data_IF_281248290267
#
_entry.id   IF_281248290267
#
_cell.length_a   1.000
_cell.length_b   1.000
_cell.length_c   1.000
_cell.angle_alpha   90.00
_cell.angle_beta   90.00
_cell.angle_gamma   90.00
#
_symmetry.space_group_name_H-M   'P 1'
#
loop_
_entity.id
_entity.type
_entity.pdbx_description
1 polymer ?
#
# COMPACT_ATOMS: atom_id res chain seq x y z
N UNK A 1 7.69 0.71 -41.09
CA UNK A 1 7.49 0.62 -40.01
C UNK A 1 8.34 1.35 -39.13
N UNK A 2 7.85 2.28 -38.22
CA UNK A 2 8.85 3.53 -37.87
C UNK A 2 10.29 2.30 -37.05
N UNK A 3 11.61 2.53 -36.79
CA UNK A 3 12.40 2.44 -36.58
C UNK A 3 11.95 1.89 -34.85
N UNK A 4 12.21 2.66 -34.31
CA UNK A 4 11.60 2.87 -33.19
C UNK A 4 10.32 2.19 -32.29
N UNK A 5 9.44 1.76 -33.29
CA UNK A 5 7.99 0.72 -33.00
C UNK A 5 8.95 -0.96 -33.00
N UNK A 6 9.82 -1.14 -34.08
CA UNK A 6 10.55 -2.02 -34.25
C UNK A 6 11.57 -2.64 -33.09
N UNK A 7 12.19 -1.39 -32.42
CA UNK A 7 13.22 -1.50 -31.15
C UNK A 7 12.27 -1.68 -30.11
N UNK A 8 10.90 -1.29 -29.82
CA UNK A 8 10.19 -1.57 -28.89
C UNK A 8 9.72 -2.31 -28.98
N UNK A 9 9.27 -3.57 -30.27
CA UNK A 9 8.67 -4.58 -29.72
C UNK A 9 9.96 -6.04 -30.17
N UNK A 10 11.59 -5.39 -30.37
CA UNK A 10 12.27 -6.85 -30.21
C UNK A 10 12.66 -6.26 -28.85
N UNK A 11 12.41 -5.48 -27.74
CA UNK A 11 12.82 -5.18 -26.72
C UNK A 11 11.98 -6.06 -25.82
N UNK A 12 10.53 -5.65 -25.56
CA UNK A 12 9.41 -6.62 -25.21
C UNK A 12 9.71 -7.97 -25.28
N UNK A 13 9.88 -8.63 -26.61
CA UNK A 13 9.69 -9.92 -27.38
C UNK A 13 11.37 -10.69 -26.42
N UNK A 14 12.29 -9.71 -26.66
CA UNK A 14 13.54 -9.87 -25.79
C UNK A 14 13.11 -10.50 -24.41
N UNK A 15 12.95 -9.49 -23.76
CA UNK A 15 12.66 -9.64 -22.48
C UNK A 15 11.72 -10.33 -22.22
N UNK A 16 10.47 -10.84 -22.80
CA UNK A 16 9.56 -11.70 -22.50
C UNK A 16 9.91 -13.19 -23.43
N UNK A 17 10.66 -13.51 -23.98
CA UNK A 17 10.99 -14.55 -24.76
C UNK A 17 10.14 -14.81 -25.56
N UNK A 18 9.99 -13.93 -26.52
CA UNK A 18 8.28 -14.37 -27.62
C UNK A 18 8.66 -13.89 -28.50
N UNK A 19 8.47 -14.26 -29.60
CA UNK A 19 8.87 -13.82 -30.84
C UNK A 19 7.82 -12.93 -31.71
N UNK A 20 6.38 -12.84 -31.33
CA UNK A 20 5.95 -12.25 -31.71
C UNK A 20 4.42 -11.45 -30.59
N UNK A 21 4.99 -10.40 -30.18
CA UNK A 21 4.43 -9.58 -28.94
C UNK A 21 2.80 -8.89 -29.33
N UNK A 22 2.50 -9.14 -30.86
CA UNK A 22 1.35 -8.99 -31.36
C UNK A 22 0.12 -9.51 -30.72
N UNK A 23 0.78 -10.76 -30.66
CA UNK A 23 -0.55 -11.62 -29.95
C UNK A 23 -0.54 -12.23 -28.60
N UNK A 24 -1.77 -11.73 -27.74
CA UNK A 24 -1.62 -12.31 -25.80
C UNK A 24 -0.37 -13.49 -25.87
N UNK A 25 0.25 -13.61 -25.22
CA UNK A 25 1.12 -14.59 -24.44
C UNK A 25 1.46 -14.54 -23.13
N UNK A 26 1.05 -15.65 -22.46
CA UNK A 26 1.69 -15.68 -20.96
C UNK A 26 2.74 -15.00 -20.68
N UNK A 27 3.00 -14.41 -19.56
CA UNK A 27 4.53 -13.89 -18.93
C UNK A 27 5.11 -15.11 -18.21
N UNK A 28 6.52 -15.79 -19.03
CA UNK A 28 6.81 -16.64 -17.85
C UNK A 28 7.22 -16.34 -16.61
N UNK A 29 6.89 -17.31 -15.75
CA UNK A 29 6.87 -16.90 -14.06
C UNK A 29 8.63 -15.90 -14.02
N UNK A 30 9.77 -16.89 -13.83
CA UNK A 30 10.64 -15.84 -14.02
C UNK A 30 11.14 -14.82 -14.38
N UNK A 31 10.04 -14.38 -15.44
CA UNK A 31 10.18 -12.79 -16.14
C UNK A 31 8.58 -12.35 -15.34
N UNK A 32 8.24 -12.72 -14.79
CA UNK A 32 7.15 -12.07 -14.01
C UNK A 32 7.68 -11.59 -12.76
N UNK A 33 8.22 -12.20 -12.56
CA UNK A 33 9.22 -12.00 -10.92
C UNK A 33 9.89 -10.55 -11.07
N UNK A 34 10.81 -10.61 -12.23
CA UNK A 34 11.52 -9.12 -12.69
C UNK A 34 11.00 -8.27 -13.18
N UNK A 35 9.98 -8.63 -13.20
CA UNK A 35 8.90 -7.14 -13.77
C UNK A 35 8.25 -6.80 -12.23
N UNK A 36 7.52 -8.04 -11.50
CA UNK A 36 7.39 -7.36 -10.08
C UNK A 36 8.37 -6.52 -9.52
N UNK A 37 9.65 -6.97 -9.89
CA UNK A 37 10.82 -6.53 -9.03
C UNK A 37 11.36 -5.07 -9.22
N UNK A 38 11.16 -4.69 -10.96
CA UNK A 38 11.54 -3.47 -11.54
C UNK A 38 9.94 -2.59 -10.84
N UNK A 39 8.68 -3.14 -10.56
CA UNK A 39 7.76 -2.62 -10.37
C UNK A 39 7.83 -2.34 -8.85
N UNK A 40 8.51 -2.40 -8.02
CA UNK A 40 8.64 -2.31 -6.89
C UNK A 40 9.47 -1.74 -6.30
N UNK A 41 10.88 -1.75 -7.38
CA UNK A 41 11.56 -0.89 -7.26
C UNK A 41 12.11 0.69 -7.75
N UNK A 42 10.76 0.92 -8.52
CA UNK A 42 10.44 2.03 -9.21
C UNK A 42 9.19 3.16 -7.64
N UNK A 43 9.68 2.57 -6.79
CA UNK A 43 8.75 3.60 -5.89
C UNK A 43 9.36 2.98 -4.45
N UNK A 44 9.86 4.19 -3.53
CA UNK A 44 10.39 3.67 -1.88
C UNK A 44 9.44 3.39 -1.36
N UNK A 45 8.02 3.19 -1.56
CA UNK A 45 7.07 3.07 -0.15
C UNK A 45 7.20 1.49 -0.64
N UNK A 46 6.75 0.81 -1.81
CA UNK A 46 6.71 -0.43 -2.46
C UNK A 46 8.02 -1.49 -1.94
N UNK A 47 9.59 -0.62 -1.96
CA UNK A 47 10.39 -1.28 -1.60
C UNK A 47 9.91 -1.76 -0.46
N UNK A 48 9.69 -1.02 0.84
CA UNK A 48 9.68 -1.31 2.35
C UNK A 48 8.76 -2.35 2.65
N UNK A 49 7.53 -2.43 1.68
CA UNK A 49 6.52 -3.68 2.32
C UNK A 49 6.30 -4.63 1.62
N UNK A 50 5.75 -5.71 1.56
CA UNK A 50 5.64 -7.28 1.14
C UNK A 50 5.14 -7.38 -0.53
N UNK A 51 6.16 -7.97 -1.11
CA UNK A 51 5.25 -8.13 -2.77
C UNK A 51 5.44 -9.47 -2.49
N UNK A 52 4.79 -10.10 -2.34
CA UNK A 52 4.44 -11.62 -2.21
C UNK A 52 4.16 -12.52 -3.85
N UNK A 53 5.03 -13.46 -4.38
CA UNK A 53 4.54 -14.03 -5.41
C UNK A 53 3.94 -15.71 -5.31
N UNK A 54 2.44 -15.53 -5.47
CA UNK A 54 1.95 -17.10 -5.22
C UNK A 54 1.32 -17.60 -6.44
N UNK A 55 1.25 -19.12 -6.39
CA UNK A 55 0.91 -20.01 -7.28
C UNK A 55 -0.41 -19.84 -7.72
N UNK A 56 -1.09 -20.13 -6.33
CA UNK A 56 -2.91 -20.12 -6.59
C UNK A 56 -3.48 -19.09 -6.56
N UNK A 57 -4.70 -18.85 -6.99
CA UNK A 57 -5.42 -17.69 -7.11
C UNK A 57 -6.01 -17.40 -5.92
N UNK A 58 -6.52 -18.65 -5.05
CA UNK A 58 -6.79 -18.22 -3.88
C UNK A 58 -6.69 -19.14 -2.95
N UNK A 59 -5.95 -18.74 -1.73
CA UNK A 59 -5.65 -19.98 -0.99
C UNK A 59 -5.78 -19.24 0.83
N UNK A 60 -5.25 -19.62 2.08
CA UNK A 60 -5.02 -19.03 3.15
C UNK A 60 -4.14 -19.22 3.55
N UNK A 61 -4.10 -17.92 3.87
CA UNK A 61 -2.33 -17.76 5.06
C UNK A 61 -3.12 -18.18 6.58
N UNK A 62 -2.43 -18.88 7.12
CA UNK A 62 -1.91 -19.64 8.12
C UNK A 62 -1.29 -18.90 9.40
N UNK A 63 -1.61 -18.33 9.94
CA UNK A 63 -0.58 -17.85 11.22
C UNK A 63 -0.89 -18.67 11.73
N UNK A 64 0.43 -18.76 12.83
CA UNK A 64 0.44 -19.16 13.99
C UNK A 64 0.37 -18.12 14.77
N UNK A 65 -0.50 -17.54 15.95
CA UNK A 65 -0.35 -17.12 17.00
C UNK A 65 -0.11 -17.60 18.31
N UNK A 66 1.18 -16.97 18.85
CA UNK A 66 1.72 -17.57 20.23
C UNK A 66 1.27 -16.91 21.58
N UNK A 67 0.18 -17.59 22.73
CA UNK A 67 0.52 -16.27 23.67
C UNK A 67 1.30 -16.83 24.58
N UNK A 68 1.69 -16.40 26.30
CA UNK A 68 2.26 -16.83 26.65
C UNK A 68 2.25 -17.60 27.48
N UNK A 69 3.44 -18.52 27.53
CA UNK A 69 3.13 -20.47 27.52
C UNK A 69 3.81 -20.48 29.44
N UNK A 70 4.44 -19.80 29.89
CA UNK A 70 5.04 -19.79 31.22
C UNK A 70 3.89 -20.18 32.35
N UNK A 71 4.60 -21.35 33.14
CA UNK A 71 3.34 -21.71 33.82
C UNK A 71 4.29 -22.85 35.10
N UNK A 72 3.85 -22.39 36.29
CA UNK A 72 4.33 -23.62 37.47
C UNK A 72 3.38 -24.96 37.76
N UNK A 73 3.89 -25.91 37.80
CA UNK A 73 2.47 -26.89 38.22
C UNK A 73 3.43 -27.86 39.59
N UNK A 74 3.00 -27.78 40.58
CA UNK A 74 3.42 -28.66 42.04
C UNK A 74 3.04 -29.96 41.15
N UNK A 75 4.27 -30.74 41.12
CA UNK A 75 4.08 -32.28 40.77
C UNK A 75 3.77 -33.12 41.81
N UNK A 76 3.56 -32.80 42.97
CA UNK A 76 3.87 -33.68 44.31
C UNK A 76 2.52 -34.04 44.32
N UNK A 77 2.43 -34.91 44.50
CA UNK A 77 0.96 -35.44 45.39
C UNK A 77 0.31 -35.92 43.96
N UNK A 78 0.73 -36.23 43.11
CA UNK A 78 -0.02 -36.91 41.59
C UNK A 78 -0.32 -36.27 40.61
N UNK A 79 -0.14 -34.78 40.74
CA UNK A 79 -0.44 -33.66 39.87
C UNK A 79 0.71 -34.06 38.93
N UNK A 80 -0.10 -33.74 37.62
CA UNK A 80 0.26 -33.83 36.24
C UNK A 80 0.28 -32.04 35.62
N UNK A 81 1.09 -32.16 34.89
CA UNK A 81 1.71 -30.88 33.96
C UNK A 81 0.31 -30.87 32.70
N UNK A 82 -0.49 -30.34 32.91
CA UNK A 82 -1.75 -30.09 31.39
C UNK A 82 -1.01 -29.07 30.37
N UNK A 83 -0.13 -29.44 29.48
CA UNK A 83 -0.26 -28.50 28.24
C UNK A 83 -1.34 -28.23 27.86
N UNK A 84 -1.31 -26.87 27.68
CA UNK A 84 -2.52 -26.02 26.82
C UNK A 84 -2.01 -25.95 25.68
N UNK A 85 -2.96 -26.25 24.35
CA UNK A 85 -2.80 -25.84 22.91
C UNK A 85 -3.00 -24.41 23.04
N UNK A 86 -1.59 -23.79 22.53
CA UNK A 86 -1.83 -22.36 22.64
C UNK A 86 -1.75 -21.65 20.73
N UNK A 87 -1.39 -22.76 19.70
CA UNK A 87 -1.65 -21.95 18.55
C UNK A 87 -2.70 -21.90 18.41
N UNK A 88 -2.85 -20.91 18.18
CA UNK A 88 -4.45 -19.99 17.26
C UNK A 88 -3.97 -19.68 15.81
N UNK A 89 -4.45 -20.88 14.90
CA UNK A 89 -4.21 -20.49 13.77
C UNK A 89 -5.86 -19.87 13.06
N UNK A 90 -4.82 -18.21 12.98
CA UNK A 90 -5.70 -17.41 12.02
C UNK A 90 -5.26 -17.70 10.82
N UNK A 91 -6.61 -18.25 9.65
CA UNK A 91 -6.64 -18.23 8.26
C UNK A 91 -7.03 -16.37 7.54
N UNK A 92 -6.42 -16.17 7.17
CA UNK A 92 -6.90 -15.30 6.42
C UNK A 92 -6.76 -15.58 4.85
N UNK A 93 -8.09 -15.25 4.30
CA UNK A 93 -8.39 -15.62 2.93
C UNK A 93 -7.48 -14.63 2.33
N UNK A 94 -6.63 -15.25 1.35
CA UNK A 94 -6.75 -14.48 -0.05
C UNK A 94 -7.29 -14.67 -1.27
N UNK A 95 -8.13 -13.72 -1.89
CA UNK A 95 -8.30 -14.29 -3.53
C UNK A 95 -8.03 -13.12 -4.52
N UNK A 96 -6.65 -13.36 -5.33
CA UNK A 96 -6.09 -12.69 -6.76
C UNK A 96 -6.86 -13.10 -7.53
N UNK A 97 -7.73 -11.46 -7.90
CA UNK A 97 -8.26 -10.69 -9.25
C UNK A 97 -7.68 -10.05 -10.36
N UNK A 98 -8.03 -10.53 -11.10
CA UNK A 98 -7.71 -10.02 -12.15
C UNK A 98 -7.66 -8.13 -12.07
N UNK A 99 -6.63 -7.07 -12.73
CA UNK A 99 -6.52 -5.79 -12.55
C UNK A 99 -5.73 -5.99 -13.65
N UNK A 100 -6.44 -4.80 -14.52
CA UNK A 100 -5.82 -4.64 -16.03
C UNK A 100 -4.74 -3.25 -15.88
N UNK A 101 -3.53 -3.11 -16.54
CA UNK A 101 -2.52 -2.10 -16.50
C UNK A 101 -2.31 -1.85 -17.86
N UNK A 102 -3.60 -1.11 -18.57
CA UNK A 102 -3.80 -1.05 -20.33
C UNK A 102 -3.02 0.74 -20.27
N UNK A 103 -2.20 0.82 -21.16
CA UNK A 103 -1.64 2.22 -21.43
C UNK A 103 -1.71 1.69 -23.05
N UNK A 104 -1.50 3.73 -23.66
CA UNK A 104 -1.23 3.50 -25.28
C UNK A 104 -0.71 4.72 -25.14
N UNK A 105 0.45 4.81 -26.16
CA UNK A 105 1.33 6.04 -26.94
C UNK A 105 0.89 6.17 -28.47
N UNK A 106 0.28 7.36 -28.42
CA UNK A 106 0.47 8.17 -29.66
C UNK A 106 1.37 8.30 -30.82
N UNK A 107 0.97 7.87 -31.97
CA UNK A 107 1.96 8.03 -33.22
C UNK A 107 2.90 9.18 -32.94
N UNK A 108 1.96 10.35 -32.66
CA UNK A 108 2.43 11.53 -32.83
C UNK A 108 3.72 11.89 -31.99
N UNK A 109 3.48 11.23 -30.49
CA UNK A 109 4.11 10.92 -29.20
C UNK A 109 5.82 10.18 -29.72
N UNK A 110 4.99 8.77 -30.50
CA UNK A 110 6.60 8.15 -30.87
C UNK A 110 6.59 8.84 -31.86
N UNK A 111 6.99 9.73 -32.68
CA UNK A 111 7.37 10.28 -33.89
C UNK A 111 8.30 11.41 -33.08
N UNK A 112 7.72 11.92 -32.21
CA UNK A 112 8.10 13.47 -31.33
C UNK A 112 9.68 13.06 -30.70
N UNK A 113 9.62 12.30 -30.12
CA UNK A 113 10.62 10.93 -29.63
C UNK A 113 11.46 10.15 -30.19
N UNK A 114 11.25 9.69 -31.20
CA UNK A 114 11.84 9.31 -32.20
C UNK A 114 13.30 9.03 -32.45
N UNK A 115 13.80 10.46 -31.96
CA UNK A 115 15.33 10.61 -32.47
C UNK A 115 15.86 10.43 -30.99
N UNK A 116 15.22 9.77 -29.73
CA UNK A 116 15.89 9.69 -28.60
C UNK A 116 15.90 8.31 -28.80
N UNK A 117 17.71 7.78 -28.48
CA UNK A 117 18.04 6.54 -28.50
C UNK A 117 17.42 5.74 -27.34
N UNK A 118 17.49 6.58 -26.30
CA UNK A 118 16.71 5.51 -24.86
C UNK A 118 15.17 5.35 -24.73
N UNK A 119 14.40 6.17 -26.11
CA UNK A 119 12.93 6.16 -25.76
C UNK A 119 12.23 5.11 -24.86
N UNK A 120 12.53 3.83 -25.62
CA UNK A 120 11.95 2.76 -25.28
C UNK A 120 12.44 2.12 -23.51
N UNK A 121 13.26 2.50 -23.40
CA UNK A 121 13.75 2.20 -21.46
C UNK A 121 12.71 3.60 -21.10
N UNK A 122 12.69 4.67 -21.29
CA UNK A 122 12.23 5.77 -20.60
C UNK A 122 10.41 5.40 -21.02
N UNK A 123 10.23 5.35 -21.49
CA UNK A 123 8.99 4.51 -21.62
C UNK A 123 8.20 3.34 -20.51
N UNK A 124 9.36 2.21 -20.73
CA UNK A 124 9.51 1.19 -19.98
C UNK A 124 9.12 1.57 -18.37
N UNK A 125 10.24 2.68 -17.71
CA UNK A 125 10.30 3.04 -16.54
C UNK A 125 8.96 4.30 -16.07
N UNK A 126 8.47 4.67 -17.05
CA UNK A 126 7.02 5.63 -16.84
C UNK A 126 6.11 4.77 -16.36
N UNK A 127 5.73 3.87 -17.50
CA UNK A 127 4.97 2.20 -17.24
C UNK A 127 5.29 1.84 -15.56
N UNK A 128 6.36 1.68 -15.31
CA UNK A 128 6.39 0.83 -13.99
C UNK A 128 6.24 1.60 -13.06
N UNK A 129 6.46 3.19 -12.85
CA UNK A 129 6.25 4.10 -12.10
C UNK A 129 4.30 4.22 -11.49
N UNK A 130 3.86 4.46 -13.06
CA UNK A 130 2.78 4.60 -12.94
C UNK A 130 1.81 3.47 -12.66
N UNK A 131 2.37 2.16 -12.85
CA UNK A 131 2.09 1.25 -12.56
C UNK A 131 1.93 0.95 -10.57
N UNK A 132 2.88 1.41 -10.32
CA UNK A 132 3.86 1.30 -8.39
C UNK A 132 2.70 2.09 -7.78
N UNK A 133 2.26 3.62 -8.75
CA UNK A 133 1.49 4.45 -7.59
C UNK A 133 0.44 3.92 -8.19
N UNK A 134 -0.35 3.42 -9.19
CA UNK A 134 -1.92 2.62 -9.21
C UNK A 134 -1.53 1.72 -7.80
N UNK A 135 -0.96 0.89 -7.76
CA UNK A 135 -0.83 -0.52 -6.86
C UNK A 135 -0.86 0.26 -5.32
N UNK A 136 0.11 1.53 -5.41
CA UNK A 136 -0.37 2.42 -3.96
C UNK A 136 -1.24 2.54 -4.04
N UNK A 137 -1.90 3.43 -4.84
CA UNK A 137 -3.39 4.11 -4.52
C UNK A 137 -4.35 2.93 -4.87
N UNK A 138 -4.49 2.12 -5.14
CA UNK A 138 -5.54 0.86 -4.84
C UNK A 138 -5.40 0.46 -3.48
N UNK A 139 -3.97 -0.25 -2.98
CA UNK A 139 -4.37 -0.57 -1.81
C UNK A 139 -4.41 0.57 -0.57
N UNK A 140 -4.48 1.75 -0.38
CA UNK A 140 -4.69 2.54 0.64
C UNK A 140 -6.37 3.02 0.47
N UNK A 141 -6.71 3.31 -1.32
CA UNK A 141 -8.26 3.44 -1.53
C UNK A 141 -9.38 2.36 -1.95
N UNK A 142 -8.58 1.60 -2.39
CA UNK A 142 -9.90 0.45 -2.91
C UNK A 142 -10.84 0.38 -2.41
N UNK A 143 -11.80 -0.24 -2.17
CA UNK A 143 -13.45 -0.63 -1.74
C UNK A 143 -13.55 -1.69 -2.30
N UNK A 144 -14.04 -2.11 -3.31
CA UNK A 144 -14.51 -3.14 -3.70
C UNK A 144 -13.79 -3.70 -5.50
N UNK A 145 -14.29 -4.66 -5.47
CA UNK A 145 -14.07 -5.39 -6.92
C UNK A 145 -15.07 -4.95 -8.15
N UNK A 146 -15.54 -3.94 -8.06
CA UNK A 146 -16.58 -3.52 -9.46
C UNK A 146 -16.15 -4.10 -11.04
N UNK A 147 -17.23 -5.28 -11.38
CA UNK A 147 -17.23 -5.99 -12.95
C UNK A 147 -16.70 -4.95 -14.27
N UNK A 148 -16.86 -3.62 -13.90
CA UNK A 148 -16.41 -2.82 -15.05
C UNK A 148 -16.05 -1.89 -13.88
N UNK A 149 -15.24 -0.99 -14.13
CA UNK A 149 -14.37 0.36 -13.33
C UNK A 149 -14.65 1.62 -13.82
N UNK A 150 -15.18 2.63 -13.47
CA UNK A 150 -15.08 3.93 -14.13
C UNK A 150 -14.33 4.78 -12.98
N UNK A 151 -13.38 5.16 -14.02
CA UNK A 151 -12.14 6.24 -13.24
C UNK A 151 -12.90 7.58 -13.11
N UNK A 152 -13.82 7.91 -13.94
CA UNK A 152 -14.61 9.14 -13.69
C UNK A 152 -15.13 9.30 -12.38
N UNK A 153 -16.03 8.83 -12.07
CA UNK A 153 -16.99 8.12 -10.46
C UNK A 153 -15.88 7.74 -9.49
N UNK A 154 -15.14 7.05 -9.97
CA UNK A 154 -13.44 6.77 -8.76
C UNK A 154 -11.92 7.13 -9.12
N UNK A 155 -11.98 8.30 -9.24
CA UNK A 155 -10.61 9.00 -9.55
C UNK A 155 -9.31 8.18 -8.37
N UNK A 156 -9.79 7.34 -7.16
CA UNK A 156 -8.62 7.24 -6.47
C UNK A 156 -8.46 5.34 -6.91
N UNK A 157 -9.48 5.08 -8.35
CA UNK A 157 -9.19 3.29 -8.06
C UNK A 157 -10.05 2.48 -6.90
N UNK A 158 -11.58 3.27 -6.34
CA UNK A 158 -11.84 3.29 -5.24
C UNK A 158 -12.45 1.33 -5.30
N UNK A 159 -13.18 1.34 -6.99
CA UNK A 159 -13.69 0.00 -7.41
C UNK A 159 -12.84 -0.61 -7.99
N UNK A 160 -11.50 -0.70 -7.88
CA UNK A 160 -10.92 -2.04 -8.41
C UNK A 160 -10.42 -2.88 -7.88
N UNK A 161 -9.96 -2.95 -6.51
CA UNK A 161 -9.63 -3.82 -5.56
C UNK A 161 -10.00 -3.48 -4.48
N UNK A 162 -10.13 -4.63 -3.23
CA UNK A 162 -10.13 -4.21 -1.73
C UNK A 162 -8.87 -4.06 -1.51
N UNK A 163 -8.51 -2.97 -0.74
CA UNK A 163 -7.38 -2.48 -0.43
C UNK A 163 -6.83 -2.76 0.72
N UNK A 164 -5.97 -2.42 1.68
CA UNK A 164 -5.57 -2.53 3.09
C UNK A 164 -6.19 -1.90 4.15
N UNK A 165 -6.30 -0.95 3.97
CA UNK A 165 -7.70 -0.05 4.88
C UNK A 165 -9.10 -0.16 4.72
N UNK A 166 -9.32 -0.96 3.71
CA UNK A 166 -10.71 -1.70 3.44
C UNK A 166 -10.63 -3.40 4.36
N UNK A 167 -9.88 -3.95 4.33
CA UNK A 167 -9.05 -5.10 4.77
C UNK A 167 -9.10 -5.04 6.45
N UNK A 168 -8.81 -3.85 6.99
CA UNK A 168 -9.09 -3.52 8.48
C UNK A 168 -10.34 -3.28 8.89
N UNK A 169 -11.36 -2.71 7.83
CA UNK A 169 -12.66 -2.15 8.70
C UNK A 169 -13.43 -3.14 8.66
N UNK A 170 -13.14 -4.27 7.25
CA UNK A 170 -14.24 -5.57 7.39
C UNK A 170 -13.84 -6.60 8.02
N UNK A 171 -12.16 -7.18 7.93
CA UNK A 171 -12.04 -8.21 9.00
C UNK A 171 -11.51 -7.89 10.34
N UNK A 172 -11.12 -6.53 10.99
CA UNK A 172 -10.87 -6.05 11.94
C UNK A 172 -11.40 -5.16 12.49
N UNK A 173 -12.52 -4.75 12.33
CA UNK A 173 -13.40 -3.72 12.91
C UNK A 173 -12.85 -3.15 14.46
N UNK A 174 -12.64 -3.81 15.32
CA UNK A 174 -11.74 -3.85 16.44
C UNK A 174 -10.90 -2.92 16.62
N UNK A 175 -9.84 -2.85 15.41
CA UNK A 175 -8.99 -2.07 15.08
C UNK A 175 -9.03 -0.75 14.26
N UNK A 176 -10.19 -0.32 14.04
CA UNK A 176 -10.60 1.35 13.54
C UNK A 176 -11.48 1.89 14.42
N UNK A 177 -10.91 3.34 14.52
CA UNK A 177 -11.51 4.42 15.28
C UNK A 177 -11.41 5.22 14.82
N UNK A 178 -12.65 6.40 15.11
CA UNK A 178 -13.60 7.54 14.39
C UNK A 178 -14.52 7.21 13.45
N UNK A 179 -15.61 6.02 14.30
CA UNK A 179 -16.63 5.35 13.95
C UNK A 179 -17.17 4.97 14.93
N UNK A 180 -18.91 5.22 14.62
CA UNK A 180 -19.45 4.33 15.84
C UNK A 180 -19.35 2.61 15.64
N UNK A 181 -19.52 2.31 17.16
CA UNK A 181 -19.03 0.55 17.34
C UNK A 181 -20.24 -0.10 16.00
N UNK A 182 -19.77 -1.06 15.80
CA UNK A 182 -20.30 -1.60 14.56
C UNK A 182 -20.92 -1.12 12.75
N UNK A 183 -20.56 0.53 13.16
CA UNK A 183 -21.36 1.41 11.80
C UNK A 183 -20.23 1.98 11.22
N UNK A 184 -19.33 0.89 10.89
CA UNK A 184 -18.45 1.92 9.86
C UNK A 184 -18.41 1.91 8.83
N UNK A 185 -18.22 3.30 8.13
CA UNK A 185 -18.41 3.66 6.74
C UNK A 185 -19.59 4.14 6.26
N UNK A 186 -20.65 3.99 7.67
CA UNK A 186 -21.83 4.99 7.20
C UNK A 186 -22.36 5.63 8.58
N UNK A 187 -21.97 5.33 9.93
CA UNK A 187 -21.60 6.69 10.90
C UNK A 187 -20.55 6.87 11.98
N UNK A 188 -20.08 8.41 10.91
CA UNK A 188 -18.76 8.69 11.82
C UNK A 188 -18.65 8.85 12.98
N UNK A 189 -17.71 8.90 14.05
CA UNK A 189 -17.31 9.29 15.48
C UNK A 189 -16.31 9.74 15.32
N UNK A 190 -16.23 11.23 15.07
CA UNK A 190 -14.61 11.75 14.53
C UNK A 190 -14.11 11.89 16.02
N UNK A 191 -12.47 12.02 15.21
CA UNK A 191 -11.59 11.80 16.38
C UNK A 191 -11.13 13.19 16.56
N UNK A 192 -11.61 13.83 17.36
CA UNK A 192 -11.30 15.76 17.47
C UNK A 192 -9.91 15.72 18.37
N UNK A 193 -9.46 16.72 17.74
CA UNK A 193 -7.94 17.20 18.78
C UNK A 193 -7.93 18.49 18.69
N UNK A 194 -7.61 19.54 19.24
CA UNK A 194 -7.40 21.03 19.43
C UNK A 194 -7.33 21.08 20.58
N UNK A 195 -7.30 22.45 21.29
CA UNK A 195 -7.44 23.05 22.72
C UNK A 195 -8.07 22.78 23.33
N UNK A 196 -9.52 22.71 23.20
CA UNK A 196 -10.38 22.56 23.78
C UNK A 196 -10.59 21.06 24.16
N UNK A 197 -10.00 20.00 23.43
CA UNK A 197 -10.56 18.58 22.90
C UNK A 197 -9.29 18.18 24.09
N UNK A 198 -10.30 16.39 24.39
CA UNK A 198 -9.57 15.79 24.89
C UNK A 198 -7.98 15.52 24.24
N UNK A 199 -7.79 15.29 22.57
CA UNK A 199 -6.23 15.27 22.50
C UNK A 199 -6.10 16.54 21.67
N UNK A 200 -5.03 17.34 22.22
CA UNK A 200 -4.50 18.48 22.22
C UNK A 200 -3.70 18.95 20.69
N UNK A 201 -3.47 17.23 20.32
CA UNK A 201 -2.64 17.45 19.48
C UNK A 201 -2.26 15.82 18.45
N UNK A 202 -2.43 15.72 17.51
CA UNK A 202 -2.01 14.79 16.13
C UNK A 202 -1.01 13.63 16.90
N UNK A 203 -0.32 14.24 17.54
CA UNK A 203 0.99 12.88 18.95
C UNK A 203 -0.08 12.48 19.83
N UNK A 204 -0.75 13.10 20.55
CA UNK A 204 -1.69 12.52 21.71
C UNK A 204 -2.73 11.97 20.92
N UNK A 205 -2.90 11.95 19.96
CA UNK A 205 -4.20 11.04 19.48
C UNK A 205 -3.27 9.33 18.72
N UNK A 206 -2.07 9.92 18.24
CA UNK A 206 -1.22 8.42 18.03
C UNK A 206 -0.78 7.48 19.15
N UNK A 207 -0.23 8.25 20.16
CA UNK A 207 0.10 7.70 21.16
C UNK A 207 -1.32 7.37 21.87
N UNK A 208 -2.58 7.74 22.16
CA UNK A 208 -3.62 7.51 22.72
C UNK A 208 -3.89 5.64 22.09
N UNK A 209 -4.03 5.55 20.75
CA UNK A 209 -4.87 4.69 20.12
C UNK A 209 -3.91 3.94 19.77
N UNK A 210 -2.72 3.72 19.53
CA UNK A 210 -1.45 3.27 20.13
C UNK A 210 -1.76 2.15 21.07
N UNK A 211 -1.86 2.66 22.41
CA UNK A 211 -1.48 2.20 23.06
C UNK A 211 -2.88 1.45 23.39
N UNK A 212 -4.08 2.06 23.39
CA UNK A 212 -5.57 1.41 23.65
C UNK A 212 -5.53 -0.02 22.29
N UNK A 213 -5.22 0.86 21.07
CA UNK A 213 -5.20 -0.85 19.89
C UNK A 213 -4.41 -1.73 19.65
N UNK A 214 -3.16 -1.21 19.66
CA UNK A 214 -2.10 -2.53 19.63
C UNK A 214 -1.66 -3.51 20.49
N UNK A 215 -1.85 -4.79 19.79
CA UNK A 215 -1.82 -5.37 21.49
C UNK A 215 -0.25 -5.23 21.79
N UNK A 216 -0.20 -5.99 23.07
CA UNK A 216 1.07 -5.37 23.88
C UNK A 216 2.25 -6.22 23.14
N UNK A 217 2.29 -7.66 22.99
CA UNK A 217 3.07 -8.15 22.08
C UNK A 217 3.84 -7.16 20.58
N UNK A 218 3.09 -6.42 20.23
CA UNK A 218 3.12 -5.43 19.21
C UNK A 218 4.01 -4.05 19.75
N UNK A 219 3.25 -3.71 20.60
CA UNK A 219 3.26 -2.14 20.90
C UNK A 219 4.43 -1.84 21.12
N UNK A 220 5.72 -2.65 21.37
CA UNK A 220 6.88 -2.00 21.75
C UNK A 220 7.85 -2.70 20.74
N UNK A 221 7.22 -2.56 19.03
CA UNK A 221 8.38 -3.37 18.25
C UNK A 221 8.73 -1.92 17.51
N UNK A 222 10.36 -1.94 17.32
CA UNK A 222 10.57 -0.53 16.74
C UNK A 222 10.69 0.15 14.95
N UNK A 223 9.87 -1.16 14.40
CA UNK A 223 9.57 -1.09 13.27
C UNK A 223 7.64 -0.82 12.91
N UNK A 224 7.49 -0.10 14.00
CA UNK A 224 6.17 0.45 13.85
C UNK A 224 5.94 1.80 13.46
N UNK A 225 5.31 2.22 12.29
CA UNK A 225 5.55 3.34 12.18
C UNK A 225 4.46 4.34 12.07
N UNK A 226 3.37 5.28 11.57
CA UNK A 226 2.58 6.06 11.22
C UNK A 226 2.71 6.50 9.57
N UNK A 227 1.62 6.23 8.92
CA UNK A 227 1.04 6.43 7.69
C UNK A 227 0.22 7.15 7.62
N UNK A 228 0.49 8.31 6.89
CA UNK A 228 -0.61 9.87 6.75
C UNK A 228 -0.47 10.09 5.55
N UNK A 229 -1.31 11.08 4.95
CA UNK A 229 -1.08 11.85 3.88
C UNK A 229 -0.27 13.00 3.95
N UNK A 230 0.41 13.37 2.81
CA UNK A 230 1.67 14.53 2.98
C UNK A 230 0.88 15.89 3.69
N UNK A 231 -0.56 16.41 3.60
CA UNK A 231 -0.88 17.47 3.97
C UNK A 231 -0.54 17.50 5.56
N UNK A 232 -1.62 16.27 6.20
CA UNK A 232 -1.83 16.14 7.56
C UNK A 232 -0.27 15.92 8.40
N UNK A 233 1.08 15.59 7.81
CA UNK A 233 1.86 15.86 8.17
C UNK A 233 2.46 17.01 8.14
N UNK A 234 2.33 17.63 6.90
CA UNK A 234 2.68 19.33 6.62
C UNK A 234 1.80 20.59 7.42
N UNK A 235 0.70 19.91 7.85
CA UNK A 235 0.15 20.85 8.81
C UNK A 235 0.53 20.85 10.31
N UNK A 236 1.22 20.02 10.71
CA UNK A 236 1.63 19.68 12.06
C UNK A 236 2.95 20.18 12.58
N UNK A 237 3.95 20.28 11.21
CA UNK A 237 5.04 21.28 11.28
C UNK A 237 4.77 22.77 10.83
N UNK A 238 3.82 23.31 9.92
CA UNK A 238 3.32 24.66 9.39
C UNK A 238 3.14 25.60 10.57
N UNK A 239 2.73 24.86 11.88
CA UNK A 239 2.61 25.92 13.05
C UNK A 239 3.84 26.33 13.74
N UNK A 240 5.09 25.31 13.59
CA UNK A 240 6.73 25.65 13.86
C UNK A 240 7.28 26.58 13.01
N UNK A 241 6.87 26.15 12.12
CA UNK A 241 7.84 26.53 10.71
C UNK A 241 7.45 28.33 10.30
N UNK A 242 6.36 28.94 10.51
CA UNK A 242 5.34 29.74 10.46
C UNK A 242 5.73 31.07 11.94
N UNK A 243 5.64 30.35 12.50
CA UNK A 243 6.01 31.02 14.11
C UNK A 243 7.88 30.94 14.30
N UNK A 244 8.35 30.66 13.39
CA UNK A 244 9.82 30.75 13.32
C UNK A 244 9.83 32.27 13.17
N UNK A 245 10.85 33.07 14.09
CA UNK A 245 10.99 34.53 14.03
C UNK A 245 12.53 34.95 12.94
N UNK A 246 12.25 36.12 12.74
CA UNK A 246 13.80 36.55 11.89
C UNK A 246 14.97 36.56 12.67
N UNK A 247 14.75 35.47 13.83
CA UNK A 247 16.83 35.07 14.58
C UNK A 247 16.72 34.25 13.76
N UNK A 248 18.36 34.41 13.82
CA UNK A 248 18.82 33.23 12.89
C UNK A 248 18.57 31.74 13.59
N UNK A 249 18.89 31.71 15.31
CA UNK A 249 18.87 30.41 15.99
C UNK A 249 17.40 30.09 15.73
N UNK A 250 16.55 30.96 15.70
CA UNK A 250 14.61 30.38 15.20
C UNK A 250 14.64 29.81 13.51
N UNK A 251 15.41 30.54 13.03
CA UNK A 251 15.35 29.87 11.44
C UNK A 251 15.83 28.65 11.31
N UNK A 252 17.23 28.21 11.97
CA UNK A 252 18.03 27.21 12.16
C UNK A 252 16.94 26.02 12.71
N UNK A 253 16.51 25.94 13.79
CA UNK A 253 15.82 25.30 14.47
C UNK A 253 14.85 24.84 13.69
N UNK A 254 13.81 25.82 13.03
CA UNK A 254 12.99 25.34 12.03
C UNK A 254 13.48 24.76 10.43
N UNK A 255 14.95 24.93 10.41
CA UNK A 255 15.09 24.39 8.90
C UNK A 255 15.54 22.99 9.51
N UNK A 256 15.99 22.70 10.65
CA UNK A 256 16.73 21.23 11.28
C UNK A 256 15.38 20.43 11.39
N UNK A 257 14.25 21.36 11.81
CA UNK A 257 12.78 20.48 12.20
C UNK A 257 12.26 20.09 10.51
N UNK A 258 12.72 20.94 9.65
CA UNK A 258 12.08 20.46 8.12
C UNK A 258 13.20 19.16 7.71
N UNK A 259 14.35 19.16 7.98
CA UNK A 259 14.74 18.03 7.37
C UNK A 259 14.89 16.77 8.44
N UNK A 260 14.71 16.97 9.26
CA UNK A 260 14.59 16.41 10.12
C UNK A 260 13.53 15.06 9.94
N UNK A 261 13.66 13.56 10.59
CA UNK A 261 12.92 12.53 10.11
C UNK A 261 11.83 12.91 11.23
N UNK A 262 10.53 13.11 10.40
CA UNK A 262 9.09 13.20 10.92
C UNK A 262 8.55 12.44 11.50
N UNK A 263 8.50 12.31 12.96
CA UNK A 263 7.65 11.52 14.01
C UNK A 263 6.10 11.76 13.94
N UNK A 264 5.37 11.26 14.29
CA UNK A 264 3.91 11.51 15.19
C UNK A 264 3.88 10.52 16.47
N UNK A 265 3.33 11.08 17.84
CA UNK A 265 3.15 10.10 18.92
C UNK A 265 5.08 9.06 19.43
N UNK A 266 5.74 9.78 18.84
CA UNK A 266 7.58 9.26 19.20
C UNK A 266 7.27 8.55 17.96
N UNK A 267 6.69 7.98 16.56
CA UNK A 267 6.74 6.51 15.68
C UNK A 267 6.89 7.32 14.58
N UNK A 268 7.94 7.05 13.43
CA UNK A 268 8.07 7.17 12.33
C UNK A 268 7.34 7.90 11.60
N UNK A 269 6.96 8.98 11.07
CA UNK A 269 5.71 9.19 10.39
C UNK A 269 6.40 9.32 8.76
N UNK A 270 5.71 8.45 7.74
CA UNK A 270 5.66 8.23 6.37
C UNK A 270 4.45 8.75 5.50
N UNK A 271 4.62 9.62 4.95
CA UNK A 271 3.90 10.24 3.83
C UNK A 271 4.06 9.24 2.57
N UNK A 272 2.50 9.02 2.61
CA UNK A 272 2.35 8.34 1.56
C UNK A 272 1.43 8.88 0.40
N UNK A 273 2.08 8.76 -0.55
CA UNK A 273 0.85 9.41 -2.49
C UNK A 273 -0.58 8.60 -1.96
N UNK A 274 -1.46 9.09 -2.28
CA UNK A 274 -2.58 9.17 -2.35
C UNK A 274 -3.03 8.48 -0.82
N UNK A 275 -2.63 8.78 -0.04
CA UNK A 275 -3.20 7.99 1.09
C UNK A 275 -4.53 9.23 1.59
N UNK A 276 -5.24 8.68 2.14
CA UNK A 276 -6.71 9.75 2.56
C UNK A 276 -6.24 10.81 4.10
N UNK A 277 -6.90 11.61 3.53
CA UNK A 277 -6.65 13.02 4.24
C UNK A 277 -7.74 12.69 5.49
N UNK A 278 -7.10 12.51 6.73
CA UNK A 278 -7.81 13.07 7.96
C UNK A 278 -7.93 11.44 8.32
N UNK A 279 -7.09 10.73 7.84
CA UNK A 279 -6.27 9.20 8.35
C UNK A 279 -4.93 9.16 8.77
N UNK A 280 -5.24 8.49 9.44
CA UNK A 280 -3.86 7.92 10.17
C UNK A 280 -3.88 6.08 9.88
N UNK A 281 -2.49 5.72 9.81
CA UNK A 281 -2.47 4.12 9.64
C UNK A 281 -1.09 3.90 10.38
N UNK A 282 -1.25 3.19 11.67
CA UNK A 282 0.27 2.53 12.66
C UNK A 282 0.14 1.52 12.29
N UNK A 283 1.30 0.75 11.55
CA UNK A 283 1.51 -0.37 11.60
C UNK A 283 2.60 -1.06 11.07
N UNK A 284 3.17 -1.36 11.25
CA UNK A 284 4.90 -2.31 10.26
C UNK A 284 4.92 -2.28 8.95
N UNK A 285 5.70 -2.01 8.64
CA UNK A 285 5.45 -2.03 6.84
C UNK A 285 5.47 -3.40 6.24
N UNK A 286 6.13 -4.38 7.15
CA UNK A 286 5.74 -5.46 6.59
C UNK A 286 4.62 -6.22 6.92
N UNK A 287 3.84 -5.52 7.89
CA UNK A 287 2.29 -6.26 7.54
C UNK A 287 1.28 -5.68 6.56
N UNK A 288 1.97 -5.09 5.69
CA UNK A 288 1.31 -4.67 4.14
C UNK A 288 2.01 -5.55 3.13
N UNK A 289 1.09 -6.42 2.64
CA UNK A 289 1.51 -7.29 1.41
C UNK A 289 0.66 -7.39 0.52
N UNK A 290 0.89 -7.38 -0.92
CA UNK A 290 0.57 -7.40 -2.11
C UNK A 290 1.29 -8.85 -2.81
N UNK A 291 -0.20 -9.62 -3.02
CA UNK A 291 0.07 -11.11 -3.60
C UNK A 291 -0.46 -11.16 -4.23
N UNK A 292 0.37 -11.94 -5.75
CA UNK A 292 0.35 -11.40 -6.97
C UNK A 292 0.72 -12.49 -7.55
N UNK A 293 -0.40 -13.40 -8.21
CA UNK A 293 -0.56 -14.83 -9.03
C UNK A 293 0.62 -14.62 -9.87
N UNK A 294 1.78 -15.62 -9.83
CA UNK A 294 2.53 -16.02 -10.81
C UNK A 294 2.19 -16.16 -12.31
N UNK A 295 1.51 -17.53 -12.15
CA UNK A 295 0.89 -17.61 -13.33
C UNK A 295 -1.03 -16.49 -14.06
N UNK A 296 -1.29 -15.64 -13.47
CA UNK A 296 -2.20 -14.86 -13.85
C UNK A 296 -1.34 -13.65 -14.95
N UNK A 297 -0.34 -13.62 -15.21
CA UNK A 297 0.26 -12.37 -15.80
C UNK A 297 -0.04 -12.48 -17.31
N UNK A 298 -0.57 -11.60 -18.26
CA UNK A 298 -0.79 -11.80 -20.03
C UNK A 298 -0.21 -10.33 -20.05
N UNK A 299 0.01 -10.53 -21.22
CA UNK A 299 0.87 -9.32 -22.15
C UNK A 299 0.67 -9.42 -23.35
N UNK A 300 0.19 -8.52 -24.30
CA UNK A 300 -0.22 -7.99 -25.58
C UNK A 300 0.27 -6.48 -25.48
N UNK A 301 0.98 -6.17 -27.01
CA UNK A 301 1.20 -5.12 -27.84
C UNK A 301 0.79 -5.19 -29.02
N UNK A 302 -0.55 -4.29 -29.22
CA UNK A 302 -0.77 -3.77 -30.60
C UNK A 302 -0.62 -2.82 -31.15
N UNK A 303 -0.64 -2.69 -32.14
CA UNK A 303 -0.84 -1.81 -33.33
C UNK A 303 -1.70 -1.50 -33.92
N UNK A 304 -2.86 -0.55 -33.04
CA UNK A 304 -3.96 -0.12 -33.49
C UNK A 304 -3.96 1.43 -34.33
N UNK A 305 -3.97 1.14 -35.84
CA UNK A 305 -3.86 2.57 -36.58
C UNK A 305 -5.26 2.93 -36.67
N UNK A 306 -5.89 2.32 -36.43
CA UNK A 306 -7.49 2.92 -36.37
C UNK A 306 -7.86 4.38 -35.30
N UNK A 307 -6.96 4.17 -34.15
CA UNK A 307 -7.15 4.90 -33.30
C UNK A 307 -5.35 5.61 -33.80
N UNK A 308 -4.39 5.87 -34.17
CA UNK A 308 -3.27 6.70 -34.33
C UNK A 308 -2.33 5.88 -32.78
N UNK A 309 -2.59 5.00 -32.54
CA UNK A 309 -2.11 4.43 -31.11
C UNK A 309 -1.52 3.13 -31.44
N UNK A 310 -0.11 3.22 -30.38
CA UNK A 310 0.38 1.67 -29.72
C UNK A 310 -0.48 0.89 -28.83
N UNK A 311 -0.80 0.46 -28.15
CA UNK A 311 -1.79 -0.19 -27.39
C UNK A 311 -0.97 -1.28 -27.01
N UNK A 312 -0.50 -1.22 -25.53
CA UNK A 312 -0.11 -2.38 -24.47
C UNK A 312 -0.95 -2.53 -23.41
N UNK A 313 -1.30 -3.81 -23.47
CA UNK A 313 -2.23 -4.79 -22.70
C UNK A 313 -1.84 -5.80 -21.72
N UNK A 314 -1.99 -5.08 -20.74
CA UNK A 314 -1.33 -5.67 -19.47
C UNK A 314 -1.65 -6.51 -18.62
N UNK A 315 -2.52 -7.59 -17.80
CA UNK A 315 -3.52 -7.95 -16.70
C UNK A 315 -2.20 -8.47 -15.92
N UNK A 316 -2.70 -8.84 -14.63
CA UNK A 316 -2.06 -9.55 -13.55
C UNK A 316 -3.32 -9.69 -12.41
N UNK A 317 -3.40 -10.81 -11.67
CA UNK A 317 -4.52 -11.52 -10.52
C UNK A 317 -2.98 -11.09 -9.17
N UNK A 318 -3.67 -9.71 -8.55
CA UNK A 318 -3.53 -9.36 -7.21
C UNK A 318 -4.69 -9.23 -6.04
N UNK A 319 -3.87 -9.10 -5.21
CA UNK A 319 -4.98 -8.88 -3.31
C UNK A 319 -4.26 -7.98 -3.14
N UNK A 320 -4.76 -7.34 -1.87
CA UNK A 320 -3.84 -6.74 -0.38
C UNK A 320 -4.17 -7.67 0.51
N UNK A 321 -3.30 -7.62 1.26
CA UNK A 321 -3.85 -8.76 2.55
C UNK A 321 -2.58 -7.80 3.96
N UNK A 322 -3.41 -7.54 4.97
CA UNK A 322 -3.05 -7.51 6.29
C UNK A 322 -2.48 -8.41 6.65
N UNK A 323 -1.14 -8.78 7.47
CA UNK A 323 -0.65 -10.04 7.73
C UNK A 323 -0.98 -10.35 9.47
N UNK A 324 -1.23 -8.97 10.17
CA UNK A 324 -0.90 -9.37 11.28
C UNK A 324 -2.25 -7.82 11.63
N UNK A 325 -3.60 -8.48 12.04
CA UNK A 325 -4.53 -6.93 12.66
C UNK A 325 -4.14 -6.51 14.05
N UNK A 326 -3.72 -7.36 15.05
CA UNK A 326 -3.26 -7.30 15.92
C UNK A 326 -2.34 -6.37 15.94
N UNK A 327 -1.25 -6.00 14.88
CA UNK A 327 -0.29 -5.00 15.49
C UNK A 327 -0.90 -3.69 14.39
N UNK A 328 -2.06 -3.37 14.16
CA UNK A 328 -2.38 -2.00 13.32
C UNK A 328 -3.40 -1.90 14.25
N UNK A 329 -3.40 -0.23 13.99
CA UNK A 329 -4.79 0.53 14.42
C UNK A 329 -4.79 1.48 13.52
N UNK A 330 -6.26 1.51 12.35
CA UNK A 330 -6.68 2.38 11.69
C UNK A 330 -7.53 4.01 12.11
N UNK A 331 -6.82 4.87 12.30
CA UNK A 331 -7.85 6.07 12.86
C UNK A 331 -8.01 7.04 11.78
N UNK A 332 -9.63 7.05 11.59
CA UNK A 332 -10.40 7.48 10.34
C UNK A 332 -11.46 8.98 10.91
N UNK A 333 -11.68 9.40 10.05
CA UNK A 333 -12.30 10.62 10.49
C UNK A 333 -11.81 11.91 11.43
N UNK A 334 -10.54 11.88 11.32
CA UNK A 334 -9.41 13.23 12.42
C UNK A 334 -10.37 14.31 11.96
N UNK A 335 -10.69 15.71 12.81
CA UNK A 335 -11.00 16.61 12.80
C UNK A 335 -10.19 17.58 13.83
N UNK A 336 -9.69 18.36 13.25
CA UNK A 336 -9.09 19.43 13.83
C UNK A 336 -10.08 20.72 14.82
N UNK A 337 -10.09 20.76 15.70
CA UNK A 337 -11.38 21.71 16.14
C UNK A 337 -10.54 23.06 16.99
N UNK A 338 -10.55 24.01 16.35
CA UNK A 338 -9.55 25.33 17.30
C UNK A 338 -10.36 25.73 18.54
#
# INVERSE_FOLDING_TARGET
MNEALTLLFSMIGTANGVENVQNWFAVDPAVAQRMHAATRQSSAFLQRINVISVVEKAGQKIGIGGGLTAGRTNTDNNNRRHPKAKHNTVAIDYVCRKVNFDHSISYNELDAWAHQKDFANLVNQNNELSKALSLICMGFNGKTYAVETDIVANPLLQDVARGWLQRVREDAPTQVAGWEPGQIGTTAKPVKFGDAQAFKNLDAVVVAHHNEFVADEFAARPDLVVLCNRKTLGDKYFGYVNEAGTKATEAKAANDLLIANKQLGGLDAIAVPFFPEDTLFITPLANLSIYMQTAGKRRKVADEPEYDRIANYESENLDYVVEEFDACVLIENLEYVA
#
